data_IF_685521953525
#
_entry.id   IF_685521953525
#
_cell.length_a   1.000
_cell.length_b   1.000
_cell.length_c   1.000
_cell.angle_alpha   90.00
_cell.angle_beta   90.00
_cell.angle_gamma   90.00
#
_symmetry.space_group_name_H-M   'P 1'
#
loop_
_entity.id
_entity.type
_entity.pdbx_description
1 polymer ?
#
# COMPACT_ATOMS: atom_id res chain seq x y z
N UNK A 1 9.44 -35.76 -18.63
CA UNK A 1 10.56 -35.17 -17.39
C UNK A 1 9.98 -34.00 -17.49
N UNK A 2 9.32 -33.71 -16.50
CA UNK A 2 8.78 -31.89 -16.48
C UNK A 2 9.64 -31.86 -15.12
N UNK A 3 9.81 -30.43 -16.10
CA UNK A 3 10.73 -29.20 -15.55
C UNK A 3 10.42 -28.94 -14.71
N UNK A 4 11.38 -29.39 -13.31
CA UNK A 4 10.95 -28.78 -12.08
C UNK A 4 11.02 -27.42 -12.02
N UNK A 5 10.25 -26.49 -12.92
CA UNK A 5 10.65 -25.00 -12.21
C UNK A 5 10.50 -24.21 -11.27
N UNK A 6 11.89 -23.69 -10.49
CA UNK A 6 12.10 -23.09 -9.00
C UNK A 6 11.76 -22.15 -8.74
N UNK A 7 11.41 -21.21 -7.95
CA UNK A 7 10.72 -20.29 -8.05
C UNK A 7 11.93 -19.47 -8.33
N UNK A 8 11.40 -18.08 -9.63
CA UNK A 8 12.02 -17.09 -9.72
C UNK A 8 12.38 -16.07 -8.98
N UNK A 9 13.87 -15.85 -8.57
CA UNK A 9 14.37 -14.75 -7.52
C UNK A 9 14.67 -13.68 -8.31
N UNK A 10 13.98 -12.50 -8.26
CA UNK A 10 14.17 -11.39 -8.75
C UNK A 10 14.76 -10.11 -7.65
N UNK A 11 15.70 -9.37 -8.08
CA UNK A 11 16.42 -8.21 -7.13
C UNK A 11 15.80 -6.61 -7.60
N UNK A 12 15.82 -5.81 -6.77
CA UNK A 12 15.34 -4.42 -6.96
C UNK A 12 15.85 -3.85 -6.11
N UNK A 13 17.36 -2.60 -6.68
CA UNK A 13 18.05 -2.24 -5.77
C UNK A 13 17.53 -0.82 -5.69
N UNK A 14 17.72 -0.43 -3.85
CA UNK A 14 17.05 1.44 -3.76
C UNK A 14 18.28 2.04 -4.07
N UNK A 15 17.86 3.26 -5.14
CA UNK A 15 18.54 4.48 -4.98
C UNK A 15 18.82 4.55 -3.81
N UNK A 16 20.41 4.19 -2.95
CA UNK A 16 21.34 4.46 -1.74
C UNK A 16 20.43 4.55 -0.51
N UNK A 17 20.39 4.85 0.37
CA UNK A 17 19.85 4.49 1.90
C UNK A 17 18.10 3.91 1.36
N UNK A 18 17.85 2.47 2.33
CA UNK A 18 16.56 2.17 2.54
C UNK A 18 16.46 1.88 3.66
N UNK A 19 15.51 2.70 4.70
CA UNK A 19 14.88 2.16 5.97
C UNK A 19 13.81 0.88 5.79
N UNK A 20 14.17 0.17 5.84
CA UNK A 20 13.36 -1.03 5.36
C UNK A 20 12.78 -1.74 6.69
N UNK A 21 13.03 -1.25 7.72
CA UNK A 21 12.10 -1.57 8.93
C UNK A 21 11.25 -0.68 8.96
N UNK A 22 11.05 0.65 8.79
CA UNK A 22 10.16 1.28 8.53
C UNK A 22 9.25 0.89 7.50
N UNK A 23 9.43 0.77 6.40
CA UNK A 23 8.91 0.06 5.34
C UNK A 23 7.82 -1.54 5.66
N UNK A 24 9.01 -2.22 6.42
CA UNK A 24 8.21 -3.42 7.50
C UNK A 24 7.05 -3.15 8.77
N UNK A 25 7.69 -2.11 9.05
CA UNK A 25 6.47 -0.97 10.45
C UNK A 25 4.94 -0.79 9.63
N UNK A 26 5.45 -0.37 8.93
CA UNK A 26 3.90 0.56 8.07
C UNK A 26 3.31 -0.86 6.70
N UNK A 27 3.82 -2.10 6.73
CA UNK A 27 3.33 -3.00 6.26
C UNK A 27 2.22 -4.18 7.30
N UNK A 28 2.98 -4.02 8.40
CA UNK A 28 2.61 -4.46 9.94
C UNK A 28 1.67 -4.05 10.30
N UNK A 29 1.80 -2.41 10.59
CA UNK A 29 0.77 -1.72 10.66
C UNK A 29 -0.43 -1.84 10.56
N UNK A 30 -0.81 -2.31 8.44
CA UNK A 30 -1.95 -2.11 7.66
C UNK A 30 -1.59 -4.01 7.43
N UNK A 31 -1.53 -4.62 7.96
CA UNK A 31 -1.75 -6.23 7.16
C UNK A 31 -3.19 -6.73 7.43
N UNK A 32 -3.82 -6.63 6.49
CA UNK A 32 -4.91 -7.33 6.52
C UNK A 32 -4.78 -9.49 6.37
N UNK A 33 -5.78 -9.94 7.50
CA UNK A 33 -5.75 -11.10 7.61
C UNK A 33 -6.33 -12.02 6.32
N UNK A 34 -6.23 -13.19 5.76
CA UNK A 34 -6.31 -13.59 4.66
C UNK A 34 -6.01 -12.59 3.49
N UNK A 35 -5.29 -11.85 3.13
CA UNK A 35 -4.69 -11.05 2.22
C UNK A 35 -3.10 -10.96 2.38
N UNK A 36 -2.60 -11.17 3.42
CA UNK A 36 -1.18 -10.74 3.69
C UNK A 36 -0.90 -11.54 4.54
N UNK A 37 0.71 -12.40 4.22
CA UNK A 37 1.24 -13.13 5.58
C UNK A 37 2.89 -12.48 5.88
N UNK A 38 2.62 -11.91 6.91
CA UNK A 38 4.46 -11.09 7.30
C UNK A 38 4.95 -11.97 8.14
N UNK A 39 6.08 -11.97 8.03
CA UNK A 39 7.13 -12.58 9.21
C UNK A 39 8.14 -11.07 9.26
N UNK A 40 7.88 -11.18 10.28
CA UNK A 40 8.89 -9.78 10.56
C UNK A 40 10.26 -10.00 10.67
N UNK A 41 10.54 -10.83 11.55
CA UNK A 41 11.61 -11.60 12.06
C UNK A 41 12.46 -11.61 10.97
N UNK A 42 12.05 -12.36 9.48
CA UNK A 42 12.68 -12.41 8.36
C UNK A 42 12.88 -11.58 7.65
N UNK A 43 12.03 -10.54 7.66
CA UNK A 43 11.78 -9.41 6.94
C UNK A 43 10.90 -9.67 5.65
N UNK A 44 10.19 -10.39 5.68
CA UNK A 44 9.41 -11.16 4.32
C UNK A 44 7.93 -10.75 4.61
N UNK A 45 7.18 -10.45 3.26
CA UNK A 45 5.41 -10.05 3.17
C UNK A 45 4.94 -10.70 1.79
N UNK A 46 4.39 -11.89 2.33
CA UNK A 46 3.89 -12.89 1.10
C UNK A 46 1.98 -12.40 0.43
N UNK A 47 1.96 -12.70 -0.39
CA UNK A 47 0.57 -11.90 -0.91
C UNK A 47 0.43 -12.46 -2.29
N UNK A 48 -0.94 -12.28 -2.89
CA UNK A 48 -1.34 -12.26 -4.67
C UNK A 48 -1.15 -11.46 -5.03
N UNK A 49 -0.39 -11.04 -5.93
CA UNK A 49 -0.97 -9.80 -6.82
C UNK A 49 -1.34 -10.13 -8.38
N UNK A 50 -2.04 -8.96 -9.04
CA UNK A 50 -2.66 -9.28 -10.12
C UNK A 50 -1.53 -8.02 -11.08
N UNK A 51 -1.60 -8.88 -12.35
CA UNK A 51 -0.42 -8.85 -13.15
C UNK A 51 -1.34 -8.78 -14.51
N UNK A 52 -1.48 -7.95 -15.28
CA UNK A 52 -2.63 -7.82 -16.18
C UNK A 52 -3.35 -8.84 -16.65
N UNK A 53 -4.40 -9.12 -15.27
CA UNK A 53 -5.72 -10.09 -15.44
C UNK A 53 -5.24 -11.16 -14.49
N UNK A 54 -3.86 -11.62 -13.99
CA UNK A 54 -3.31 -12.42 -13.77
C UNK A 54 -3.34 -12.84 -12.55
N UNK A 55 -3.29 -13.41 -11.51
CA UNK A 55 -2.63 -13.63 -10.34
C UNK A 55 -1.87 -14.42 -9.73
N UNK A 56 -1.00 -13.49 -9.42
CA UNK A 56 0.44 -14.43 -8.91
C UNK A 56 0.81 -14.57 -7.42
N UNK A 57 1.20 -15.51 -7.35
CA UNK A 57 1.95 -15.48 -5.41
C UNK A 57 3.59 -14.74 -5.62
N UNK A 58 3.56 -13.76 -5.06
CA UNK A 58 4.70 -13.31 -4.41
C UNK A 58 5.10 -12.94 -3.17
N UNK A 59 6.20 -13.35 -2.55
CA UNK A 59 6.97 -13.10 -1.55
C UNK A 59 7.89 -12.26 -2.15
N UNK A 60 7.48 -11.13 -1.00
CA UNK A 60 8.91 -9.72 -0.80
C UNK A 60 9.79 -10.31 0.22
N UNK A 61 11.38 -10.05 0.33
CA UNK A 61 12.18 -9.74 1.50
C UNK A 61 12.79 -8.35 1.06
N UNK A 62 12.34 -7.48 2.19
CA UNK A 62 13.51 -5.76 2.55
C UNK A 62 14.83 -6.31 3.36
N UNK A 63 15.84 -5.36 2.55
CA UNK A 63 16.76 -5.50 3.22
C UNK A 63 17.34 -3.31 3.61
N UNK A 64 18.33 -3.48 3.84
CA UNK A 64 18.93 -2.26 3.33
C UNK A 64 19.31 -2.02 2.37
N UNK A 65 19.57 -2.89 1.51
CA UNK A 65 19.85 -2.41 -0.21
C UNK A 65 18.72 -2.34 -1.27
N UNK A 66 16.75 -2.81 -0.19
CA UNK A 66 15.93 -2.72 -1.54
C UNK A 66 15.39 -4.01 -0.96
N UNK A 67 14.93 -4.71 -2.09
CA UNK A 67 13.80 -5.88 -2.40
C UNK A 67 14.51 -6.89 -3.08
N UNK A 68 13.88 -8.31 -2.36
CA UNK A 68 14.06 -9.39 -3.06
C UNK A 68 13.05 -9.91 -3.33
N UNK A 69 12.65 -10.73 -4.56
CA UNK A 69 11.12 -11.22 -4.76
C UNK A 69 11.39 -12.57 -5.00
N UNK A 70 10.12 -13.35 -4.62
CA UNK A 70 10.76 -14.76 -5.01
C UNK A 70 8.87 -14.93 -5.74
N UNK A 71 8.86 -15.23 -6.75
CA UNK A 71 7.48 -15.66 -7.38
C UNK A 71 7.64 -16.99 -8.66
N UNK A 72 6.34 -17.99 -8.05
CA UNK A 72 6.69 -19.44 -9.51
C UNK A 72 6.76 -19.40 -10.44
N UNK A 73 5.87 -17.57 -10.83
CA UNK A 73 6.29 -17.24 -12.64
C UNK A 73 7.31 -17.08 -12.98
N UNK A 74 7.60 -17.95 -14.40
CA UNK A 74 8.87 -17.46 -15.37
C UNK A 74 8.65 -17.00 -16.43
N UNK A 75 7.86 -16.40 -16.65
CA UNK A 75 7.41 -14.96 -17.62
C UNK A 75 8.71 -14.04 -17.33
N UNK A 76 9.00 -13.45 -18.12
CA UNK A 76 9.49 -12.61 -18.21
C UNK A 76 8.85 -10.74 -17.89
N UNK A 77 7.74 -11.00 -18.79
CA UNK A 77 6.79 -9.83 -18.37
C UNK A 77 6.35 -9.47 -17.33
N UNK A 78 5.87 -10.90 -16.53
CA UNK A 78 5.55 -11.01 -15.34
C UNK A 78 7.11 -10.41 -14.28
N UNK A 79 7.86 -10.78 -14.47
CA UNK A 79 8.93 -10.74 -14.00
C UNK A 79 9.37 -8.61 -13.59
N UNK A 80 9.19 -7.96 -15.13
CA UNK A 80 9.37 -6.57 -15.33
C UNK A 80 8.20 -5.76 -14.11
N UNK A 81 6.71 -6.23 -14.72
CA UNK A 81 5.66 -5.77 -13.97
C UNK A 81 5.85 -6.04 -12.14
N UNK A 82 6.44 -7.18 -11.80
CA UNK A 82 6.46 -7.56 -10.16
C UNK A 82 7.72 -6.21 -10.15
N UNK A 83 8.77 -5.83 -10.48
CA UNK A 83 10.06 -4.78 -10.20
C UNK A 83 9.21 -3.87 -10.25
N UNK A 84 8.33 -3.50 -11.66
CA UNK A 84 8.06 -2.23 -11.25
C UNK A 84 7.15 -1.98 -9.92
N UNK A 85 6.36 -2.83 -9.89
CA UNK A 85 5.14 -2.56 -8.76
C UNK A 85 6.34 -2.65 -7.66
N UNK A 86 7.07 -3.29 -7.13
CA UNK A 86 7.64 -3.22 -5.95
C UNK A 86 8.71 -2.09 -5.70
N UNK A 87 9.19 -1.40 -6.92
CA UNK A 87 10.07 -0.17 -6.98
C UNK A 87 8.97 1.39 -6.44
N UNK A 88 7.53 0.85 -7.05
CA UNK A 88 6.61 1.87 -6.57
C UNK A 88 6.05 1.81 -5.44
N UNK A 89 6.03 0.71 -4.86
CA UNK A 89 5.30 0.17 -3.53
C UNK A 89 5.96 0.92 -2.48
N UNK A 90 7.63 0.97 -2.71
CA UNK A 90 8.80 1.13 -2.06
C UNK A 90 9.50 1.96 -1.75
N UNK A 91 9.03 3.23 -3.29
CA UNK A 91 9.24 4.01 -3.66
C UNK A 91 10.83 4.07 -3.78
N UNK A 92 11.66 2.58 -3.74
CA UNK A 92 13.24 2.70 -4.60
C UNK A 92 14.12 3.71 -5.37
N UNK A 93 13.26 4.18 -6.32
CA UNK A 93 14.23 4.62 -7.59
C UNK A 93 14.23 5.91 -6.91
N UNK A 94 13.32 7.00 -5.98
CA UNK A 94 13.51 7.88 -5.22
C UNK A 94 15.11 8.65 -5.33
N UNK A 95 15.47 9.37 -5.46
CA UNK A 95 16.49 9.79 -4.80
C UNK A 95 16.45 11.17 -3.67
N UNK A 96 16.69 10.43 -2.49
CA UNK A 96 16.55 11.20 -1.20
C UNK A 96 17.09 12.45 -0.86
N UNK A 97 18.53 12.77 -1.36
CA UNK A 97 19.21 13.42 -1.08
C UNK A 97 18.52 14.93 -1.00
N UNK A 98 18.01 15.41 -2.00
CA UNK A 98 17.13 16.67 -2.23
C UNK A 98 16.23 16.61 -0.98
N UNK A 99 15.14 15.90 -0.71
CA UNK A 99 13.99 15.46 0.49
C UNK A 99 15.35 15.71 1.76
N UNK A 100 16.05 15.10 1.99
CA UNK A 100 16.86 15.21 3.53
C UNK A 100 17.70 16.37 3.50
N UNK A 101 17.97 17.11 2.43
CA UNK A 101 18.73 18.63 2.87
C UNK A 101 17.54 19.14 2.83
N UNK A 102 16.26 19.07 2.40
CA UNK A 102 15.26 20.06 2.49
C UNK A 102 14.20 19.83 3.89
N UNK A 103 14.27 18.77 4.39
CA UNK A 103 14.05 18.36 5.33
C UNK A 103 14.91 18.43 6.42
N UNK A 104 15.86 17.88 6.38
CA UNK A 104 17.06 18.20 7.28
C UNK A 104 17.38 19.70 8.22
N UNK A 105 17.05 20.55 7.01
CA UNK A 105 17.40 21.99 7.63
C UNK A 105 16.44 22.22 8.29
N UNK A 106 15.14 21.67 8.52
CA UNK A 106 14.03 21.99 9.97
C UNK A 106 14.96 21.02 10.63
N UNK A 107 14.42 21.70 11.92
CA UNK A 107 15.24 21.29 13.41
C UNK A 107 14.22 20.13 13.53
N UNK A 108 12.56 20.24 13.26
CA UNK A 108 11.61 18.93 13.57
C UNK A 108 12.33 17.85 12.73
N UNK A 109 13.03 17.82 11.72
CA UNK A 109 13.38 16.51 11.05
C UNK A 109 15.41 16.50 10.87
N UNK A 110 16.05 17.57 11.63
CA UNK A 110 17.28 17.33 11.51
C UNK A 110 17.78 15.97 12.33
N UNK A 111 17.15 15.60 13.40
CA UNK A 111 17.79 14.38 14.40
C UNK A 111 17.31 13.11 13.40
N UNK A 112 15.99 13.11 12.95
CA UNK A 112 15.59 11.98 12.34
C UNK A 112 15.96 11.31 10.96
N UNK A 113 16.41 12.64 9.91
CA UNK A 113 17.40 12.57 9.13
C UNK A 113 18.67 12.04 8.98
N UNK A 114 18.65 12.12 10.22
CA UNK A 114 20.44 12.00 10.16
C UNK A 114 20.45 10.43 10.61
N UNK A 115 19.54 10.03 11.89
CA UNK A 115 19.18 9.01 12.59
C UNK A 115 18.25 7.77 11.95
N UNK A 116 17.57 8.16 10.64
CA UNK A 116 16.73 7.33 9.92
C UNK A 116 16.93 7.78 8.67
N UNK A 117 18.08 7.48 8.12
CA UNK A 117 18.44 7.61 6.56
C UNK A 117 18.05 6.88 5.15
N UNK A 118 16.87 7.29 4.41
CA UNK A 118 16.41 5.99 3.67
C UNK A 118 15.04 5.88 4.31
N UNK A 119 14.14 6.70 4.91
CA UNK A 119 12.91 6.61 4.94
C UNK A 119 12.31 7.05 4.07
N UNK A 120 11.31 6.41 2.81
CA UNK A 120 10.78 6.56 2.13
C UNK A 120 9.22 6.47 2.45
N UNK A 121 8.27 6.96 1.11
CA UNK A 121 7.00 6.68 1.03
C UNK A 121 6.59 5.33 0.60
N UNK A 122 5.78 4.83 1.30
CA UNK A 122 5.68 3.02 1.38
C UNK A 122 3.97 3.57 1.19
N UNK A 123 3.94 3.06 -0.18
CA UNK A 123 2.88 2.96 -1.21
C UNK A 123 1.75 2.28 -1.20
N UNK A 124 0.47 2.29 -1.25
CA UNK A 124 -0.32 1.24 -1.80
C UNK A 124 0.18 0.53 -2.94
N UNK A 125 0.60 -0.72 -3.11
CA UNK A 125 0.30 -1.53 -4.51
C UNK A 125 -0.72 -1.45 -5.27
N UNK A 126 -1.58 -1.21 -5.04
CA UNK A 126 -2.21 -0.93 -6.33
C UNK A 126 -3.97 0.16 -5.95
N UNK A 127 -3.97 0.81 -6.90
CA UNK A 127 -4.72 1.77 -6.97
C UNK A 127 -6.19 1.81 -6.31
N UNK A 128 -7.32 0.67 -6.79
CA UNK A 128 -8.17 0.56 -6.24
C UNK A 128 -7.96 -0.22 -4.61
N UNK A 129 -6.95 -1.02 -4.41
CA UNK A 129 -7.11 -1.00 -3.26
C UNK A 129 -6.47 0.10 -1.67
N UNK A 130 -5.85 0.86 -2.68
CA UNK A 130 -5.45 2.04 -2.36
C UNK A 130 -7.00 2.63 -1.56
N UNK A 131 -8.08 3.03 -2.50
CA UNK A 131 -9.02 3.87 -2.84
C UNK A 131 -9.57 2.92 -1.75
N UNK A 132 -10.28 1.75 -1.70
CA UNK A 132 -10.93 1.15 -1.01
C UNK A 132 -10.21 0.86 0.92
N UNK A 133 -9.15 0.33 0.86
CA UNK A 133 -9.06 0.75 2.53
C UNK A 133 -8.57 1.50 2.79
N UNK A 134 -8.80 3.13 2.23
CA UNK A 134 -8.61 4.46 2.85
C UNK A 134 -9.84 4.81 3.15
N UNK A 135 -11.04 4.44 2.29
CA UNK A 135 -12.18 4.68 2.59
C UNK A 135 -12.62 3.84 3.64
N UNK A 136 -12.68 2.52 4.01
CA UNK A 136 -12.92 1.26 5.46
C UNK A 136 -12.30 1.95 6.44
N UNK A 137 -10.88 2.97 6.10
CA UNK A 137 -10.30 3.47 7.03
C UNK A 137 -10.81 4.92 8.20
N UNK A 138 -11.64 5.47 7.15
CA UNK A 138 -12.04 6.80 7.44
C UNK A 138 -12.73 6.88 8.88
N UNK A 139 -12.38 7.54 9.41
CA UNK A 139 -13.07 7.80 10.82
C UNK A 139 -12.86 6.57 11.78
N UNK A 140 -11.98 5.69 12.04
CA UNK A 140 -12.14 4.38 12.46
C UNK A 140 -10.54 4.74 13.11
N UNK A 141 -10.57 3.45 14.22
CA UNK A 141 -8.83 2.90 14.19
C UNK A 141 -8.59 2.35 13.21
N UNK A 142 -7.27 2.02 12.97
CA UNK A 142 -6.46 1.08 11.87
C UNK A 142 -7.15 -0.21 12.35
N UNK A 143 -6.95 -0.50 13.55
CA UNK A 143 -7.66 -2.53 13.73
C UNK A 143 -8.83 -2.19 13.20
N UNK A 144 -9.59 -1.31 13.46
CA UNK A 144 -11.24 -1.52 12.65
C UNK A 144 -11.42 -1.23 10.93
N UNK A 145 -10.31 -0.34 10.74
CA UNK A 145 -10.08 -0.73 9.25
C UNK A 145 -9.76 -1.82 8.38
N UNK A 146 -8.67 -2.16 9.38
CA UNK A 146 -8.11 -3.83 8.58
C UNK A 146 -9.03 -4.97 9.17
N UNK A 147 -10.11 -5.02 10.08
CA UNK A 147 -11.19 -5.66 10.33
C UNK A 147 -12.25 -5.95 9.27
N UNK A 148 -12.48 -4.67 9.04
CA UNK A 148 -13.40 -4.32 7.60
C UNK A 148 -12.67 -4.65 6.31
N UNK A 149 -11.42 -4.70 5.91
CA UNK A 149 -10.64 -5.23 4.84
C UNK A 149 -10.64 -6.84 4.74
N UNK A 150 -10.20 -7.44 5.91
CA UNK A 150 -10.29 -9.06 5.92
C UNK A 150 -11.91 -9.25 5.77
N UNK A 151 -12.71 -8.76 6.28
CA UNK A 151 -14.23 -9.19 6.19
C UNK A 151 -14.42 -9.12 4.60
N UNK A 152 -14.11 -7.64 3.75
CA UNK A 152 -14.69 -7.61 2.14
C UNK A 152 -13.31 -8.37 1.60
N UNK A 153 -12.29 -9.16 1.90
CA UNK A 153 -11.62 -10.26 1.66
C UNK A 153 -11.87 -11.70 1.52
N UNK A 154 -12.75 -11.73 3.05
CA UNK A 154 -13.13 -13.32 3.28
C UNK A 154 -14.07 -12.99 1.79
N UNK A 155 -15.04 -12.38 2.00
CA UNK A 155 -16.43 -12.24 1.32
C UNK A 155 -16.57 -12.58 -0.16
N UNK A 156 -15.54 -11.35 -1.12
CA UNK A 156 -15.47 -11.14 -2.41
C UNK A 156 -13.81 -11.33 -2.88
N UNK A 157 -12.99 -11.54 -2.25
CA UNK A 157 -11.76 -11.45 -2.49
C UNK A 157 -11.57 -13.12 -3.03
N UNK A 158 -10.47 -13.17 -4.60
CA UNK A 158 -10.69 -14.22 -5.00
C UNK A 158 -9.97 -15.30 -4.52
N UNK A 159 -10.34 -16.74 -4.95
CA UNK A 159 -9.94 -17.46 -4.07
C UNK A 159 -8.82 -18.04 -5.08
N UNK A 160 -7.35 -18.66 -4.51
CA UNK A 160 -6.27 -19.53 -4.78
C UNK A 160 -6.77 -20.52 -6.54
N UNK A 161 -6.21 -20.19 -7.43
CA UNK A 161 -6.88 -20.71 -8.75
C UNK A 161 -5.74 -22.06 -8.91
N UNK A 162 -6.44 -23.23 -9.08
CA UNK A 162 -5.23 -24.30 -9.03
C UNK A 162 -3.92 -24.28 -9.66
N UNK A 163 -4.34 -23.90 -10.72
CA UNK A 163 -2.87 -23.64 -11.21
C UNK A 163 -1.80 -22.42 -10.86
N UNK A 164 -1.87 -21.87 -9.54
CA UNK A 164 -1.46 -20.99 -8.75
C UNK A 164 -0.40 -21.89 -7.80
N UNK A 165 -1.30 -22.83 -7.31
CA UNK A 165 -0.66 -23.77 -6.31
C UNK A 165 0.60 -24.62 -7.19
N UNK A 166 0.00 -25.26 -8.68
CA UNK A 166 0.89 -26.38 -9.09
C UNK A 166 2.62 -26.45 -9.09
N UNK A 167 3.55 -25.39 -8.75
CA UNK A 167 4.56 -24.85 -8.26
C UNK A 167 5.06 -25.82 -7.19
N UNK A 168 4.14 -26.58 -6.45
CA UNK A 168 4.76 -26.89 -4.92
C UNK A 168 5.16 -27.81 -4.97
N UNK A 169 4.67 -28.85 -5.59
CA UNK A 169 5.19 -30.05 -6.13
C UNK A 169 6.07 -30.97 -5.32
N UNK A 170 7.61 -29.82 -5.85
CA UNK A 170 8.79 -30.15 -5.80
C UNK A 170 9.30 -29.47 -5.17
N UNK A 171 9.32 -29.43 -3.68
CA UNK A 171 10.08 -28.81 -2.67
C UNK A 171 11.08 -27.37 -2.74
N UNK A 172 9.77 -26.83 -3.22
CA UNK A 172 10.26 -25.46 -3.73
C UNK A 172 9.39 -24.68 -1.59
N UNK A 173 10.45 -24.06 -0.90
CA UNK A 173 9.41 -23.60 0.04
C UNK A 173 8.71 -22.13 -0.05
N UNK A 174 7.68 -22.51 0.09
CA UNK A 174 6.69 -21.54 -0.10
C UNK A 174 6.50 -21.36 0.92
N UNK A 175 6.39 -19.89 1.38
CA UNK A 175 6.31 -19.56 3.02
C UNK A 175 4.60 -20.18 3.52
N UNK A 176 4.95 -20.50 4.73
CA UNK A 176 3.81 -21.57 5.43
C UNK A 176 2.78 -20.42 5.48
N UNK A 177 1.74 -20.75 4.83
CA UNK A 177 0.33 -19.81 4.95
C UNK A 177 0.53 -19.28 3.21
N UNK A 178 0.95 -19.17 2.50
CA UNK A 178 0.76 -17.97 1.47
C UNK A 178 0.04 -18.80 0.65
N UNK A 179 -0.37 -19.96 0.12
CA UNK A 179 -1.53 -21.70 -0.38
C UNK A 179 -3.10 -20.59 0.09
N UNK A 180 -3.20 -19.92 1.33
CA UNK A 180 -4.57 -19.66 1.74
C UNK A 180 -5.01 -17.95 1.75
N UNK A 181 -3.74 -17.81 0.92
CA UNK A 181 -3.90 -16.08 1.11
C UNK A 181 -5.38 -15.64 -0.65
N UNK A 182 -5.49 -15.22 -0.46
CA UNK A 182 -6.81 -14.43 -1.25
C UNK A 182 -6.38 -13.28 -1.98
N UNK A 183 -6.24 -12.61 -3.20
CA UNK A 183 -6.69 -11.59 -3.73
C UNK A 183 -7.74 -10.74 -3.37
N UNK A 184 -7.02 -9.65 -3.68
CA UNK A 184 -8.32 -8.45 -2.95
C UNK A 184 -9.50 -8.36 -4.65
N UNK A 185 -10.12 -8.13 -4.00
CA UNK A 185 -11.40 -8.30 -5.22
C UNK A 185 -11.35 -7.10 -6.05
N UNK A 186 -11.85 -7.37 -7.13
CA UNK A 186 -11.22 -6.46 -8.56
C UNK A 186 -12.59 -5.42 -8.28
N UNK A 187 -12.48 -4.14 -8.59
CA UNK A 187 -13.18 -3.43 -8.77
C UNK A 187 -14.30 -3.88 -9.43
N UNK A 188 -14.85 -4.63 -10.69
CA UNK A 188 -16.20 -5.18 -10.81
C UNK A 188 -16.47 -6.03 -10.03
N UNK A 189 -16.18 -6.74 -9.78
CA UNK A 189 -16.57 -7.55 -8.36
C UNK A 189 -17.17 -6.83 -7.48
N UNK A 190 -16.56 -5.82 -7.16
CA UNK A 190 -17.80 -4.94 -5.98
C UNK A 190 -18.43 -3.93 -6.46
N UNK A 191 -18.36 -3.16 -7.54
CA UNK A 191 -19.22 -3.14 -8.18
C UNK A 191 -20.34 -3.46 -8.55
N UNK A 192 -20.63 -5.01 -8.45
CA UNK A 192 -21.52 -5.57 -8.65
C UNK A 192 -22.64 -6.23 -7.55
N UNK A 193 -21.48 -5.92 -6.41
CA UNK A 193 -22.72 -6.12 -5.02
C UNK A 193 -23.54 -4.89 -4.54
N UNK A 194 -24.62 -5.55 -3.92
CA UNK A 194 -25.76 -4.49 -3.50
C UNK A 194 -24.67 -3.37 -2.36
N UNK A 195 -25.18 -2.17 -2.38
CA UNK A 195 -24.77 -1.76 -1.21
C UNK A 195 -25.13 -1.92 0.54
N UNK A 196 -26.81 -2.69 0.18
CA UNK A 196 -26.90 -3.07 1.62
C UNK A 196 -26.23 -4.52 1.71
N UNK A 197 -25.60 -5.23 1.03
CA UNK A 197 -25.20 -6.19 1.05
C UNK A 197 -23.57 -6.02 1.18
N UNK A 198 -23.04 -5.01 1.12
CA UNK A 198 -21.78 -4.62 1.27
C UNK A 198 -21.86 -4.20 3.21
N UNK A 199 -23.00 -3.63 3.16
CA UNK A 199 -23.03 -3.21 4.45
C UNK A 199 -23.43 -4.21 5.51
N UNK A 200 -24.10 -4.98 5.25
CA UNK A 200 -24.09 -6.06 5.80
C UNK A 200 -23.10 -7.21 6.41
N UNK A 201 -22.36 -8.05 5.07
CA UNK A 201 -21.51 -8.84 4.99
C UNK A 201 -20.28 -7.92 5.51
N UNK A 202 -19.72 -6.92 5.51
CA UNK A 202 -18.55 -5.90 5.86
C UNK A 202 -18.83 -5.40 7.22
N UNK A 203 -19.72 -5.26 7.68
CA UNK A 203 -20.28 -4.66 9.08
C UNK A 203 -19.96 -2.95 8.69
N UNK A 204 -20.61 -2.47 7.55
CA UNK A 204 -20.26 -1.38 7.45
C UNK A 204 -21.59 0.02 7.53
N UNK A 205 -20.91 1.40 7.49
CA UNK A 205 -21.99 2.32 7.87
C UNK A 205 -22.89 1.79 6.67
N UNK A 206 -24.03 2.59 6.33
CA UNK A 206 -24.80 2.56 5.27
C UNK A 206 -23.88 3.51 4.05
N UNK A 207 -23.40 5.16 4.63
CA UNK A 207 -22.74 5.66 4.40
C UNK A 207 -21.48 5.29 3.89
N UNK A 208 -20.75 4.48 4.70
CA UNK A 208 -19.36 4.05 3.96
C UNK A 208 -19.79 3.04 2.75
N UNK A 209 -20.60 1.91 3.16
CA UNK A 209 -20.96 0.86 1.90
C UNK A 209 -21.27 1.60 0.61
N UNK A 210 -21.91 2.46 0.55
CA UNK A 210 -22.05 3.58 -0.36
C UNK A 210 -20.79 3.83 -0.88
N UNK A 211 -19.88 4.47 -0.27
CA UNK A 211 -18.86 5.46 -0.78
C UNK A 211 -18.15 4.19 -1.26
N UNK A 212 -17.88 2.54 -0.88
CA UNK A 212 -17.05 1.99 -1.55
C UNK A 212 -17.41 1.41 -2.66
N UNK A 213 -19.15 0.98 -2.74
CA UNK A 213 -19.28 0.64 -4.11
C UNK A 213 -19.57 1.83 -5.27
N UNK A 214 -19.53 3.26 -4.96
CA UNK A 214 -19.02 4.37 -5.90
C UNK A 214 -18.41 4.20 -6.59
N UNK A 215 -16.88 4.27 -5.73
CA UNK A 215 -15.58 3.85 -6.15
C UNK A 215 -15.21 3.01 -6.63
N UNK A 216 -16.20 1.66 -6.39
CA UNK A 216 -15.91 0.47 -7.24
C UNK A 216 -16.31 0.72 -8.56
N UNK A 217 -17.58 1.31 -8.48
CA UNK A 217 -18.37 1.39 -10.34
C UNK A 217 -17.03 2.11 -10.99
N UNK A 218 -16.89 3.52 -10.23
CA UNK A 218 -15.90 4.46 -11.00
C UNK A 218 -14.67 4.04 -11.43
N UNK A 219 -13.77 3.23 -10.43
CA UNK A 219 -12.65 2.57 -10.80
C UNK A 219 -13.28 1.38 -11.78
N UNK A 220 -13.91 0.92 -12.00
CA UNK A 220 -14.39 -0.39 -13.24
C UNK A 220 -14.14 0.35 -14.54
N UNK A 221 -15.00 1.54 -14.51
CA UNK A 221 -15.10 2.36 -15.59
C UNK A 221 -14.02 3.11 -16.28
N UNK A 222 -12.86 3.29 -15.09
CA UNK A 222 -11.83 3.88 -15.71
C UNK A 222 -10.55 2.75 -15.57
N UNK A 223 -10.17 2.07 -16.09
CA UNK A 223 -9.21 1.55 -16.52
C UNK A 223 -8.92 0.15 -15.56
N UNK A 224 -10.24 -0.23 -15.21
CA UNK A 224 -9.99 -1.60 -14.54
C UNK A 224 -9.71 -1.77 -13.13
N UNK A 225 -9.12 -0.66 -12.35
CA UNK A 225 -8.43 -0.41 -11.15
C UNK A 225 -6.90 -0.37 -11.14
N UNK A 226 -6.21 -0.67 -12.16
CA UNK A 226 -4.77 -0.15 -12.64
C UNK A 226 -4.35 1.44 -12.18
N UNK A 227 -5.28 2.08 -12.35
CA UNK A 227 -4.93 3.60 -12.12
C UNK A 227 -5.42 3.87 -11.50
N UNK A 228 -5.14 5.02 -10.97
CA UNK A 228 -5.89 5.78 -9.92
C UNK A 228 -6.86 6.65 -10.81
N UNK A 229 -8.34 6.97 -10.38
CA UNK A 229 -8.90 7.91 -11.11
C UNK A 229 -8.56 9.79 -10.93
N UNK A 230 -9.10 9.93 -11.72
CA UNK A 230 -8.54 11.29 -11.48
C UNK A 230 -9.06 12.11 -10.28
N UNK A 231 -8.41 13.52 -9.96
CA UNK A 231 -8.58 13.38 -9.05
C UNK A 231 -10.00 14.06 -8.59
N UNK A 232 -10.74 15.07 -9.64
CA UNK A 232 -11.94 15.33 -9.80
C UNK A 232 -12.96 14.41 -9.94
N UNK A 233 -12.84 13.17 -10.74
CA UNK A 233 -13.97 12.18 -10.31
C UNK A 233 -13.76 11.24 -9.22
N UNK A 234 -12.77 11.23 -8.39
CA UNK A 234 -12.86 10.57 -7.24
C UNK A 234 -13.72 11.70 -6.24
N UNK A 235 -13.23 12.78 -6.14
CA UNK A 235 -13.88 13.89 -5.60
C UNK A 235 -15.68 14.02 -5.94
N UNK A 236 -15.84 13.53 -6.78
CA UNK A 236 -17.31 13.66 -7.20
C UNK A 236 -18.09 11.81 -6.36
N UNK A 237 -17.25 11.22 -5.48
CA UNK A 237 -17.89 9.83 -5.02
C UNK A 237 -18.14 10.89 -3.55
N UNK A 238 -19.27 9.87 -3.56
CA UNK A 238 -19.78 10.22 -2.20
C UNK A 238 -18.94 9.68 -1.06
N UNK A 239 -18.64 10.70 0.07
CA UNK A 239 -17.79 10.30 1.35
C UNK A 239 -15.99 10.60 1.15
N UNK A 240 -15.45 10.81 -0.37
CA UNK A 240 -14.83 11.10 -0.68
C UNK A 240 -13.82 12.36 -0.14
N UNK A 241 -13.24 12.88 0.45
CA UNK A 241 -13.18 14.38 0.95
C UNK A 241 -11.72 14.88 0.54
N UNK A 242 -11.21 16.17 0.82
CA UNK A 242 -9.98 16.61 0.60
C UNK A 242 -8.76 15.39 1.06
N UNK A 243 -8.93 15.23 2.17
CA UNK A 243 -8.32 14.40 3.02
C UNK A 243 -7.94 12.94 2.52
N UNK A 244 -9.24 12.71 1.98
CA UNK A 244 -9.04 10.72 1.03
C UNK A 244 -7.90 11.26 -0.17
N UNK A 245 -8.44 12.43 -0.81
CA UNK A 245 -7.42 13.04 -2.18
C UNK A 245 -6.15 13.25 -2.04
N UNK A 246 -5.91 13.82 -0.68
CA UNK A 246 -4.14 13.89 -0.63
C UNK A 246 -3.62 12.60 -0.50
N UNK A 247 -4.52 11.70 1.07
CA UNK A 247 -4.12 10.65 0.85
C UNK A 247 -3.46 9.87 0.55
N UNK A 248 -4.37 9.76 -0.90
CA UNK A 248 -4.63 8.91 -2.16
C UNK A 248 -3.02 9.37 -3.21
N UNK A 249 -3.45 10.59 -3.25
CA UNK A 249 -2.51 11.17 -4.22
C UNK A 249 -1.05 11.38 -3.63
N UNK A 250 -0.72 10.86 -1.99
CA UNK A 250 0.69 10.31 -1.75
C UNK A 250 0.59 8.85 -1.62
N UNK A 251 -0.16 8.03 -1.28
CA UNK A 251 0.24 6.88 -0.90
C UNK A 251 -0.04 5.77 -2.19
N UNK A 252 -1.15 5.88 -3.15
CA UNK A 252 -1.35 5.56 -4.54
C UNK A 252 -0.88 6.21 -5.69
N UNK A 253 -0.66 7.26 -5.96
CA UNK A 253 -0.54 8.05 -6.76
C UNK A 253 1.52 8.63 -6.92
N UNK A 254 1.60 9.38 -7.35
CA UNK A 254 3.28 10.32 -7.79
C UNK A 254 3.19 11.16 -7.06
N UNK A 255 2.45 11.69 -5.98
CA UNK A 255 2.78 13.29 -5.59
C UNK A 255 3.62 12.78 -4.58
N UNK A 256 4.76 13.48 -4.68
CA UNK A 256 5.51 13.69 -3.29
C UNK A 256 5.35 15.24 -2.46
N UNK A 257 4.50 15.78 -3.08
CA UNK A 257 3.96 17.41 -2.18
C UNK A 257 2.44 17.43 -1.68
N UNK A 258 2.01 15.78 -1.89
CA UNK A 258 0.41 15.91 -1.03
C UNK A 258 1.02 15.48 0.58
N UNK A 259 -0.04 16.38 1.31
CA UNK A 259 0.04 16.57 2.30
C UNK A 259 -1.62 16.55 2.99
N UNK A 260 -1.91 15.44 3.32
CA UNK A 260 -3.17 15.29 4.08
C UNK A 260 -3.21 15.92 5.62
N UNK A 261 -3.43 17.05 5.69
CA UNK A 261 -3.18 18.20 6.86
C UNK A 261 -4.15 18.17 7.98
N UNK A 262 -5.57 17.36 6.93
CA UNK A 262 -6.23 17.17 8.48
C UNK A 262 -6.23 15.24 9.05
N UNK A 263 -5.01 14.40 8.44
CA UNK A 263 -5.03 13.46 8.85
C UNK A 263 -5.08 13.73 10.51
N UNK A 264 -5.31 12.70 11.29
CA UNK A 264 -5.49 12.86 13.22
C UNK A 264 -3.80 12.34 13.29
N UNK A 265 -3.61 11.36 12.90
CA UNK A 265 -1.65 10.73 13.19
C UNK A 265 -0.83 12.01 12.89
N UNK A 266 -0.56 12.91 11.72
CA UNK A 266 -0.23 13.51 11.52
C UNK A 266 -0.38 15.20 12.26
N UNK A 267 -1.86 15.36 12.70
CA UNK A 267 -2.04 17.03 13.86
C UNK A 267 -1.19 16.55 14.54
N UNK A 268 -1.31 15.00 15.32
CA UNK A 268 -1.31 14.63 16.83
C UNK A 268 0.20 14.71 17.12
N UNK A 269 1.26 14.00 15.78
CA UNK A 269 2.34 14.40 15.95
C UNK A 269 3.02 15.64 16.23
N UNK A 270 2.11 16.27 15.04
CA UNK A 270 2.91 17.58 14.85
C UNK A 270 2.68 18.96 16.15
N UNK A 271 1.31 18.31 16.79
CA UNK A 271 1.05 19.10 18.13
C UNK A 271 2.01 18.52 19.38
N UNK A 272 2.17 17.25 18.97
CA UNK A 272 3.32 17.04 19.98
C UNK A 272 4.70 17.59 19.86
N UNK A 273 5.46 17.49 18.76
CA UNK A 273 6.98 17.57 18.38
C UNK A 273 6.74 19.33 18.45
N UNK A 274 6.04 19.77 17.37
CA UNK A 274 6.05 21.25 17.41
C UNK A 274 4.35 22.28 17.61
N UNK A 275 4.43 22.22 18.61
CA UNK A 275 3.01 22.92 19.09
C UNK A 275 2.51 24.10 18.31
N UNK A 276 3.87 25.01 17.68
CA UNK A 276 3.64 26.02 17.17
C UNK A 276 3.78 26.25 15.48
N UNK A 277 3.74 24.79 15.02
CA UNK A 277 3.93 24.68 13.43
C UNK A 277 2.76 24.76 12.87
N UNK A 278 2.54 26.32 12.23
CA UNK A 278 1.43 26.51 11.47
C UNK A 278 1.65 26.29 10.15
N UNK A 279 0.69 26.77 9.33
CA UNK A 279 0.81 26.36 7.50
C UNK A 279 1.69 26.88 6.89
N UNK A 280 2.61 28.09 7.35
CA UNK A 280 4.12 28.17 6.63
C UNK A 280 4.81 27.29 6.85
N UNK A 281 5.30 26.79 8.58
CA UNK A 281 6.14 25.31 8.17
C UNK A 281 5.58 24.00 6.72
N UNK A 282 4.61 23.83 7.27
CA UNK A 282 4.05 22.85 6.65
C UNK A 282 4.41 22.48 4.46
N UNK A 283 4.12 24.10 4.75
CA UNK A 283 4.62 24.88 3.52
C UNK A 283 5.95 25.06 2.56
N UNK A 284 7.06 25.29 3.59
CA UNK A 284 8.33 25.12 3.82
C UNK A 284 8.82 23.91 3.56
N UNK A 285 8.20 22.73 3.31
CA UNK A 285 8.60 21.42 3.25
C UNK A 285 8.29 21.24 1.71
N UNK A 286 7.86 22.05 1.45
CA UNK A 286 7.56 21.87 -0.55
C UNK A 286 9.04 21.83 -1.34
N UNK A 287 9.01 20.64 -1.95
CA UNK A 287 8.37 20.00 -2.76
C UNK A 287 8.16 18.52 -2.37
N UNK A 288 8.30 18.58 -0.64
CA UNK A 288 8.57 17.10 -0.41
C UNK A 288 7.93 16.73 1.18
N UNK A 289 6.23 17.59 1.00
CA UNK A 289 5.40 17.26 2.40
C UNK A 289 4.96 15.90 2.49
N UNK A 290 5.40 15.54 1.07
CA UNK A 290 4.59 13.94 1.64
C UNK A 290 5.78 13.07 2.25
N UNK A 291 7.27 13.12 2.00
CA UNK A 291 8.06 12.83 2.63
C UNK A 291 7.78 12.71 4.03
N UNK A 292 7.62 14.52 4.24
CA UNK A 292 7.49 15.08 5.81
C UNK A 292 6.09 14.28 6.45
N UNK A 293 5.23 14.22 5.50
CA UNK A 293 3.97 13.07 5.79
C UNK A 293 4.78 11.77 6.51
N UNK A 294 4.94 11.11 5.75
CA UNK A 294 6.02 9.91 5.93
C UNK A 294 7.27 9.42 7.24
N UNK A 295 7.70 10.63 7.54
CA UNK A 295 8.44 10.78 8.60
C UNK A 295 8.01 11.15 9.83
N UNK A 296 6.42 12.00 10.08
CA UNK A 296 5.76 12.11 10.85
C UNK A 296 4.92 11.07 11.58
N UNK A 297 4.58 10.30 10.70
CA UNK A 297 3.63 8.93 10.47
C UNK A 297 4.82 8.27 11.41
N UNK A 298 6.14 7.69 11.03
CA UNK A 298 7.24 7.26 11.86
C UNK A 298 7.61 7.08 12.72
N UNK A 299 6.95 8.72 13.33
CA UNK A 299 7.10 9.23 14.91
C UNK A 299 5.70 8.16 15.56
N UNK A 300 4.63 8.20 15.11
CA UNK A 300 3.26 7.68 15.41
C UNK A 300 3.20 6.29 15.72
N UNK A 301 4.08 5.56 14.90
CA UNK A 301 4.29 4.39 15.17
C UNK A 301 5.35 3.93 16.07
#
# INVERSE_FOLDING_TARGET
MGDTAGLARLRVDACGAFDHAAALATLAAHAVEGLHSLDLAAGTFTRRVDVDGAEHLVTVHLDAGGASLATPSQDPAVHAALRSLVTHWFDLEADLAPVDARLGADPLFAAQVRERPGLRITRFRQPFEAVVCTVLGQQVSLAAGRLFAARLVAAYGSEPTADGTKATADGAELMPGGESLRAFPSPAVLAAVPTEELRAVVGLTGSRARTVHEAAVLCAEHGGGAELPEREALAGVHGIGTWTLDHLALRAGTDTDAFPASDAVLRRTLTALAPSAGSERIASWSPYRGYAAARLWAFGL
#
